data_IF_900436403390
#
_entry.id   IF_900436403390
#
_cell.length_a   1.000
_cell.length_b   1.000
_cell.length_c   1.000
_cell.angle_alpha   90.00
_cell.angle_beta   90.00
_cell.angle_gamma   90.00
#
_symmetry.space_group_name_H-M   'P 1'
#
loop_
_entity.id
_entity.type
_entity.pdbx_description
1 polymer ?
#
# COMPACT_ATOMS: atom_id res chain seq x y z
N UNK A 1 -22.92 -22.36 15.26
CA UNK A 1 -21.89 -21.31 15.84
C UNK A 1 -22.81 -21.22 16.91
N UNK A 2 -22.02 -21.70 18.19
CA UNK A 2 -21.38 -20.59 18.26
C UNK A 2 -21.70 -19.31 18.38
N UNK A 3 -22.92 -18.74 18.58
CA UNK A 3 -23.23 -17.46 19.10
C UNK A 3 -22.47 -16.82 20.09
N UNK A 4 -22.16 -17.78 21.38
CA UNK A 4 -21.70 -17.94 22.82
C UNK A 4 -20.50 -17.90 22.52
N UNK A 5 -19.73 -18.19 21.34
CA UNK A 5 -18.43 -18.11 21.12
C UNK A 5 -17.85 -16.36 20.24
N UNK A 6 -18.73 -16.25 19.42
CA UNK A 6 -18.78 -14.91 19.35
C UNK A 6 -18.73 -13.98 19.77
N UNK A 7 -20.18 -13.99 20.64
CA UNK A 7 -20.09 -12.98 22.27
C UNK A 7 -18.69 -12.99 22.80
N UNK A 8 -18.24 -13.90 22.93
CA UNK A 8 -16.48 -13.90 23.80
C UNK A 8 -15.84 -12.97 23.02
N UNK A 9 -16.00 -13.63 21.79
CA UNK A 9 -15.13 -12.75 20.92
C UNK A 9 -15.16 -10.89 20.69
N UNK A 10 -16.44 -10.97 20.26
CA UNK A 10 -16.59 -9.55 20.54
C UNK A 10 -16.66 -8.86 21.90
N UNK A 11 -16.49 -9.55 22.88
CA UNK A 11 -16.33 -8.79 24.19
C UNK A 11 -15.08 -8.82 24.47
N UNK A 12 -14.14 -9.41 23.97
CA UNK A 12 -12.27 -9.30 23.92
C UNK A 12 -12.28 -8.18 22.97
N UNK A 13 -12.35 -8.31 21.35
CA UNK A 13 -12.63 -6.76 20.86
C UNK A 13 -12.75 -5.67 21.10
N UNK A 14 -14.11 -5.45 21.56
CA UNK A 14 -14.65 -4.33 22.30
C UNK A 14 -13.49 -4.07 23.12
N UNK A 15 -13.09 -4.65 24.36
CA UNK A 15 -12.00 -4.52 25.29
C UNK A 15 -10.73 -3.97 24.82
N UNK A 16 -10.16 -4.66 23.18
CA UNK A 16 -9.41 -4.38 22.79
C UNK A 16 -9.03 -2.51 22.00
N UNK A 17 -10.53 -2.46 21.85
CA UNK A 17 -11.27 -1.20 20.95
C UNK A 17 -11.11 0.00 22.03
N UNK A 18 -11.12 -0.03 23.36
CA UNK A 18 -11.44 0.30 24.25
C UNK A 18 -10.06 0.95 24.52
N UNK A 19 -9.07 0.18 24.29
CA UNK A 19 -7.57 0.31 24.88
C UNK A 19 -7.39 1.09 23.55
N UNK A 20 -7.42 1.33 22.28
CA UNK A 20 -6.70 1.40 21.03
C UNK A 20 -6.88 3.37 21.37
N UNK A 21 -5.65 3.76 20.27
CA UNK A 21 -5.61 5.00 20.01
C UNK A 21 -6.75 5.60 19.29
N UNK A 22 -6.80 7.22 20.31
CA UNK A 22 -7.86 7.57 19.30
C UNK A 22 -7.42 8.88 18.52
N UNK A 23 -7.60 8.57 17.17
CA UNK A 23 -7.94 9.43 15.87
C UNK A 23 -8.89 11.00 15.63
N UNK A 24 -8.15 12.00 15.20
CA UNK A 24 -8.89 12.62 14.39
C UNK A 24 -9.53 12.34 13.34
N UNK A 25 -10.20 11.85 13.20
CA UNK A 25 -11.11 11.35 11.69
C UNK A 25 -11.31 12.38 10.74
N UNK A 26 -11.38 13.76 10.80
CA UNK A 26 -10.87 15.07 10.45
C UNK A 26 -9.31 15.64 9.62
N UNK A 27 -8.56 14.78 10.17
CA UNK A 27 -7.07 14.78 9.98
C UNK A 27 -6.82 14.39 8.74
N UNK A 28 -6.45 15.19 7.79
CA UNK A 28 -6.30 15.06 6.15
C UNK A 28 -5.12 15.81 5.84
N UNK A 29 -4.77 15.96 4.70
CA UNK A 29 -4.14 16.57 4.06
C UNK A 29 -4.74 17.56 2.94
N UNK A 30 -3.92 18.74 3.80
CA UNK A 30 -4.45 20.27 3.33
C UNK A 30 -4.10 20.73 2.07
N UNK A 31 -5.21 21.64 1.40
CA UNK A 31 -5.09 22.34 0.11
C UNK A 31 -3.69 22.97 -0.49
N UNK A 32 -3.09 23.59 0.93
CA UNK A 32 -1.76 24.00 0.33
C UNK A 32 -1.00 22.67 0.09
N UNK A 33 -0.52 21.58 0.72
CA UNK A 33 0.33 20.57 0.57
C UNK A 33 -0.35 19.85 -1.01
N UNK A 34 -1.43 19.99 -1.42
CA UNK A 34 -1.87 19.60 -2.36
C UNK A 34 -1.60 20.28 -3.92
N UNK A 35 -1.33 21.64 -3.24
CA UNK A 35 -0.66 23.06 -4.45
C UNK A 35 1.31 22.53 -4.63
N UNK A 36 1.80 22.09 -3.26
CA UNK A 36 3.07 22.20 -3.37
C UNK A 36 3.70 20.81 -4.20
N UNK A 37 2.89 19.50 -4.04
CA UNK A 37 2.91 18.42 -4.73
C UNK A 37 2.46 18.36 -6.09
N UNK A 38 1.52 19.25 -6.69
CA UNK A 38 1.34 19.29 -7.87
C UNK A 38 2.50 20.43 -8.69
N UNK A 39 2.95 21.35 -7.96
CA UNK A 39 3.92 22.78 -8.46
C UNK A 39 5.24 21.82 -8.54
N UNK A 40 5.42 20.65 -7.68
CA UNK A 40 6.91 19.83 -7.44
C UNK A 40 6.92 19.01 -8.67
N UNK A 41 5.95 18.48 -9.17
CA UNK A 41 6.00 17.64 -10.23
C UNK A 41 5.86 18.48 -11.20
N UNK A 42 4.82 19.18 -11.80
CA UNK A 42 5.03 20.25 -13.29
C UNK A 42 6.64 20.96 -13.26
N UNK A 43 7.18 21.01 -12.32
CA UNK A 43 8.67 22.09 -12.04
C UNK A 43 9.49 20.12 -12.76
N UNK A 44 9.49 19.44 -12.25
CA UNK A 44 10.10 18.64 -12.93
C UNK A 44 9.82 17.60 -14.04
N UNK A 45 8.34 18.08 -14.38
CA UNK A 45 7.89 17.59 -16.07
C UNK A 45 9.00 18.91 -17.24
N UNK A 46 8.96 20.25 -16.09
CA UNK A 46 9.46 21.29 -17.17
C UNK A 46 10.80 20.82 -17.50
N UNK A 47 11.92 20.17 -16.31
CA UNK A 47 13.39 20.12 -16.41
C UNK A 47 13.59 18.91 -17.67
N UNK A 48 12.20 18.29 -18.06
CA UNK A 48 12.24 17.16 -18.82
C UNK A 48 12.21 17.81 -20.45
N UNK A 49 11.43 19.08 -20.58
CA UNK A 49 11.22 19.40 -21.64
C UNK A 49 9.54 19.00 -21.49
N UNK A 50 8.47 18.63 -20.75
CA UNK A 50 7.75 18.57 -20.98
C UNK A 50 6.45 19.65 -20.33
N UNK A 51 5.40 19.54 -20.74
CA UNK A 51 4.29 20.48 -20.36
C UNK A 51 3.25 20.04 -19.37
N UNK A 52 3.24 18.51 -19.45
CA UNK A 52 2.32 17.70 -18.68
C UNK A 52 2.53 16.65 -18.40
N UNK A 53 2.02 15.59 -17.38
CA UNK A 53 2.38 14.70 -17.06
C UNK A 53 0.08 14.04 -16.66
N UNK A 54 0.19 12.40 -17.51
CA UNK A 54 -0.56 11.81 -16.59
C UNK A 54 -0.47 10.35 -15.61
N UNK A 55 -1.78 10.42 -14.63
CA UNK A 55 -1.01 9.55 -13.65
C UNK A 55 -2.66 8.50 -13.85
N UNK A 56 -2.61 7.20 -13.13
CA UNK A 56 -3.38 6.58 -13.43
C UNK A 56 -3.83 5.36 -12.01
N UNK A 57 -4.92 5.73 -11.85
CA UNK A 57 -4.99 4.94 -10.25
C UNK A 57 -6.56 3.81 -10.32
N UNK A 58 -6.68 2.69 -9.77
CA UNK A 58 -7.54 1.78 -9.87
C UNK A 58 -7.66 1.54 -8.43
N UNK A 59 -8.35 0.37 -8.40
CA UNK A 59 -8.83 0.14 -6.48
C UNK A 59 -7.81 -0.77 -5.73
N UNK A 60 -6.81 -1.29 -6.88
CA UNK A 60 -5.87 -2.31 -6.27
C UNK A 60 -4.75 -1.06 -6.67
N UNK A 61 -4.32 -0.39 -7.36
CA UNK A 61 -3.18 0.87 -7.43
C UNK A 61 -4.17 1.89 -6.78
N UNK A 62 -4.59 2.14 -5.74
CA UNK A 62 -4.85 3.56 -5.04
C UNK A 62 -3.94 4.33 -4.89
N UNK A 63 -2.64 4.99 -5.63
CA UNK A 63 -1.93 6.07 -4.80
C UNK A 63 -1.67 7.13 -5.81
N UNK A 64 -1.32 7.47 -7.56
CA UNK A 64 -0.86 7.86 -8.26
C UNK A 64 -2.09 9.22 -8.30
N UNK A 65 -3.29 9.05 -8.15
CA UNK A 65 -3.98 10.44 -8.99
C UNK A 65 -4.76 10.88 -7.16
N UNK A 66 -4.71 10.10 -5.88
CA UNK A 66 -5.32 10.20 -4.50
C UNK A 66 -3.78 11.27 -4.14
N UNK A 67 -2.69 11.03 -5.20
CA UNK A 67 -1.08 11.94 -4.62
C UNK A 67 -1.15 13.57 -4.48
N UNK A 68 -2.15 13.55 -6.04
CA UNK A 68 -2.23 15.17 -6.73
C UNK A 68 -3.52 15.59 -6.33
N UNK A 69 -4.84 14.90 -5.90
CA UNK A 69 -5.90 14.73 -6.15
C UNK A 69 -6.63 14.61 -4.90
N UNK A 70 -6.43 14.17 -3.88
CA UNK A 70 -6.75 13.63 -2.95
C UNK A 70 -8.38 13.29 -3.15
N UNK A 71 -8.33 12.22 -4.34
CA UNK A 71 -9.75 11.19 -3.89
C UNK A 71 -9.19 9.96 -3.67
N UNK A 72 -9.15 9.59 -2.46
CA UNK A 72 -8.56 8.06 -1.86
C UNK A 72 -9.77 7.29 -1.95
N UNK A 73 -10.97 7.71 -2.44
CA UNK A 73 -11.97 6.75 -2.97
C UNK A 73 -11.81 6.09 -4.11
N UNK A 74 -11.46 4.82 -4.59
CA UNK A 74 -11.60 4.63 -5.90
C UNK A 74 -11.88 2.92 -6.35
N UNK A 75 -13.15 2.87 -6.33
CA UNK A 75 -14.50 1.76 -6.21
C UNK A 75 -14.66 1.44 -7.63
N UNK A 76 -14.76 0.12 -7.96
CA UNK A 76 -14.94 -0.22 -9.23
C UNK A 76 -14.71 0.85 -10.71
N UNK A 77 -14.87 1.75 -10.78
CA UNK A 77 -14.35 2.82 -12.03
C UNK A 77 -12.79 3.48 -11.59
N UNK A 78 -12.18 3.19 -12.67
CA UNK A 78 -10.71 3.71 -12.62
C UNK A 78 -10.84 5.05 -12.85
N UNK A 79 -9.61 5.54 -12.26
CA UNK A 79 -9.42 7.25 -12.35
C UNK A 79 -8.32 7.29 -12.78
N UNK A 80 -8.22 8.55 -13.88
CA UNK A 80 -6.84 8.98 -14.36
C UNK A 80 -6.87 10.85 -14.05
N UNK A 81 -5.64 10.92 -14.02
CA UNK A 81 -5.79 12.30 -14.02
C UNK A 81 -4.54 13.12 -14.93
N UNK A 82 -4.39 14.45 -14.95
CA UNK A 82 -3.75 14.91 -15.68
C UNK A 82 -3.21 16.20 -15.33
N UNK A 83 -1.86 16.57 -14.93
CA UNK A 83 -1.55 17.39 -14.34
C UNK A 83 -0.47 18.52 -15.52
N UNK A 84 -0.73 19.76 -15.79
CA UNK A 84 -0.47 21.05 -16.67
C UNK A 84 -0.82 21.85 -16.17
N UNK A 85 -0.41 22.99 -17.66
CA UNK A 85 -0.80 24.26 -17.31
C UNK A 85 -1.37 25.17 -16.20
N UNK A 86 -3.00 24.47 -16.48
CA UNK A 86 -4.45 24.80 -15.73
C UNK A 86 -3.87 24.08 -14.18
N UNK A 87 -3.51 22.96 -13.83
CA UNK A 87 -3.45 22.53 -12.62
C UNK A 87 -3.36 21.00 -13.24
N UNK A 88 -3.95 20.32 -11.56
CA UNK A 88 -4.20 19.36 -11.72
C UNK A 88 -5.56 18.78 -12.10
N UNK A 89 -6.36 18.22 -12.64
CA UNK A 89 -7.47 17.42 -13.04
C UNK A 89 -7.83 15.93 -13.06
N UNK A 90 -8.75 15.96 -12.83
CA UNK A 90 -9.45 14.07 -12.43
C UNK A 90 -9.88 13.68 -13.49
N UNK A 91 -9.77 12.33 -13.85
CA UNK A 91 -10.57 11.95 -14.64
C UNK A 91 -11.19 10.60 -14.73
N UNK A 92 -12.55 10.85 -14.54
CA UNK A 92 -13.36 9.27 -13.75
C UNK A 92 -14.59 9.13 -14.55
N UNK A 93 -14.82 8.44 -14.46
CA UNK A 93 -16.12 7.85 -14.57
C UNK A 93 -17.26 8.61 -14.45
N UNK A 94 -18.25 7.95 -15.19
CA UNK A 94 -19.72 8.92 -15.22
C UNK A 94 -20.63 9.01 -13.64
N UNK A 95 -20.29 7.65 -12.92
CA UNK A 95 -20.16 7.79 -11.58
C UNK A 95 -19.39 7.96 -10.16
N UNK A 96 -18.22 7.59 -10.84
CA UNK A 96 -16.65 7.64 -10.07
C UNK A 96 -16.96 9.10 -9.93
N UNK A 97 -17.23 9.75 -10.95
CA UNK A 97 -16.49 11.20 -10.97
C UNK A 97 -17.69 11.84 -9.86
N UNK A 98 -18.72 11.77 -9.41
CA UNK A 98 -19.26 12.36 -8.90
C UNK A 98 -18.91 11.99 -7.17
N UNK A 99 -17.77 10.86 -6.75
CA UNK A 99 -17.39 10.62 -5.77
C UNK A 99 -16.06 11.45 -5.46
N UNK A 100 -15.48 11.32 -6.67
CA UNK A 100 -14.05 12.54 -7.38
C UNK A 100 -14.78 13.75 -7.04
N UNK A 101 -15.37 14.34 -7.09
CA UNK A 101 -15.83 15.65 -7.34
C UNK A 101 -15.73 16.08 -5.39
N UNK A 102 -16.38 15.48 -4.93
CA UNK A 102 -16.68 15.82 -3.07
C UNK A 102 -15.07 15.31 -2.70
N UNK A 103 -14.46 14.52 -3.16
CA UNK A 103 -12.80 14.71 -2.36
C UNK A 103 -11.92 15.33 -2.83
N UNK A 104 -11.94 15.94 -4.20
CA UNK A 104 -10.79 16.28 -5.20
C UNK A 104 -11.12 18.14 -4.27
N UNK A 105 -12.33 19.01 -3.83
CA UNK A 105 -12.36 19.73 -3.26
C UNK A 105 -11.36 20.43 -2.38
N UNK A 106 -10.68 19.38 -2.22
CA UNK A 106 -9.68 20.11 -1.13
C UNK A 106 -8.50 20.05 -1.72
N UNK A 107 -7.89 19.51 -2.97
CA UNK A 107 -7.52 19.95 -3.72
C UNK A 107 -6.96 20.59 -4.90
N UNK A 108 -8.41 21.60 -4.58
CA UNK A 108 -8.98 22.16 -5.84
C UNK A 108 -8.79 22.08 -7.58
N UNK A 109 -9.14 20.74 -7.32
CA UNK A 109 -8.43 19.84 -9.00
C UNK A 109 -9.66 20.05 -9.47
N UNK A 110 -10.34 20.21 -10.71
CA UNK A 110 -11.07 19.59 -11.32
C UNK A 110 -12.14 18.74 -11.88
N UNK A 111 -12.79 18.03 -11.92
CA UNK A 111 -13.28 16.48 -12.16
C UNK A 111 -13.98 16.65 -13.46
N UNK A 112 -13.75 15.87 -14.78
CA UNK A 112 -14.02 15.61 -15.69
C UNK A 112 -14.31 14.33 -15.36
N UNK A 113 -16.08 14.16 -16.45
CA UNK A 113 -16.73 12.56 -16.66
C UNK A 113 -16.20 12.46 -18.22
N UNK A 114 -15.61 11.11 -18.27
CA UNK A 114 -14.99 10.46 -19.45
C UNK A 114 -15.73 9.45 -19.75
N UNK A 115 -16.56 9.18 -20.42
CA UNK A 115 -17.11 7.62 -20.90
C UNK A 115 -16.22 6.60 -21.08
N UNK A 116 -15.04 7.11 -21.21
CA UNK A 116 -14.02 5.40 -21.54
C UNK A 116 -13.52 5.23 -20.31
N UNK A 117 -13.79 6.06 -18.98
CA UNK A 117 -13.24 5.34 -17.33
C UNK A 117 -14.54 4.89 -17.09
N UNK A 118 -15.81 4.86 -17.86
CA UNK A 118 -17.13 4.02 -17.36
C UNK A 118 -16.71 2.62 -16.91
N UNK A 119 -17.32 2.01 -15.93
CA UNK A 119 -17.61 0.80 -16.00
C UNK A 119 -18.67 -0.19 -17.20
N UNK A 120 -19.43 0.07 -17.39
CA UNK A 120 -20.71 0.00 -17.96
C UNK A 120 -20.98 0.32 -19.44
N UNK A 121 -21.53 -0.45 -20.22
CA UNK A 121 -21.67 0.15 -21.65
C UNK A 121 -23.42 0.68 -21.69
N UNK A 122 -23.40 1.33 -20.47
CA UNK A 122 -25.03 2.12 -20.04
C UNK A 122 -25.23 3.44 -20.57
N UNK A 123 -25.82 3.85 -20.95
CA UNK A 123 -26.10 4.88 -21.17
C UNK A 123 -26.70 6.07 -20.02
N UNK A 124 -25.59 6.72 -19.65
CA UNK A 124 -25.87 7.69 -18.73
C UNK A 124 -26.69 9.48 -19.14
N UNK A 125 -27.38 9.86 -18.37
CA UNK A 125 -28.21 11.32 -18.74
C UNK A 125 -27.79 12.02 -18.59
N UNK A 126 -26.22 12.24 -18.71
CA UNK A 126 -25.02 13.21 -18.97
C UNK A 126 -24.35 12.83 -20.00
N UNK A 127 -24.24 14.54 -20.67
CA UNK A 127 -22.95 14.74 -21.42
C UNK A 127 -21.50 14.59 -21.20
N UNK A 128 -21.10 13.50 -21.48
CA UNK A 128 -19.82 12.87 -20.92
C UNK A 128 -18.83 13.96 -21.79
N UNK A 129 -17.59 13.87 -21.51
CA UNK A 129 -16.40 15.36 -22.10
C UNK A 129 -15.59 14.65 -22.95
N UNK A 130 -14.84 15.05 -23.98
CA UNK A 130 -14.11 14.40 -25.06
C UNK A 130 -12.76 14.25 -23.94
N UNK A 131 -12.25 13.53 -24.26
CA UNK A 131 -10.97 13.16 -23.88
C UNK A 131 -9.54 14.18 -24.28
N UNK A 132 -9.72 14.65 -25.42
CA UNK A 132 -8.83 15.38 -25.77
C UNK A 132 -9.35 16.34 -25.63
N UNK A 133 -10.56 17.34 -25.78
CA UNK A 133 -10.85 18.61 -25.44
C UNK A 133 -10.48 18.90 -23.68
N UNK A 134 -10.37 17.68 -22.82
CA UNK A 134 -9.78 18.03 -21.79
C UNK A 134 -7.95 18.29 -21.80
N UNK A 135 -7.69 17.28 -22.45
CA UNK A 135 -5.90 17.40 -22.70
C UNK A 135 -5.50 18.59 -22.91
N UNK A 136 -6.45 19.60 -24.08
CA UNK A 136 -6.41 20.57 -24.64
C UNK A 136 -6.20 21.76 -23.57
N UNK A 137 -7.40 21.84 -22.43
CA UNK A 137 -7.68 22.59 -21.46
C UNK A 137 -6.57 22.49 -20.27
N UNK A 138 -5.85 21.23 -20.45
CA UNK A 138 -5.41 21.40 -19.09
C UNK A 138 -3.73 21.58 -19.82
N UNK A 139 -3.19 21.50 -20.98
CA UNK A 139 -2.09 21.90 -21.68
C UNK A 139 -1.96 23.12 -21.88
N UNK A 140 -3.60 23.65 -22.24
CA UNK A 140 -3.59 25.36 -23.02
C UNK A 140 -3.06 24.68 -24.61
N UNK A 141 -3.45 23.85 -24.91
CA UNK A 141 -3.61 23.45 -26.43
C UNK A 141 -3.33 22.20 -26.63
N UNK A 142 -2.96 21.53 -27.45
CA UNK A 142 -2.34 20.19 -28.08
C UNK A 142 -1.17 20.38 -27.70
N UNK A 143 -0.36 18.87 -26.42
CA UNK A 143 1.34 18.96 -26.08
C UNK A 143 2.00 17.88 -27.08
N UNK A 144 3.26 18.61 -27.13
CA UNK A 144 4.04 17.87 -28.66
C UNK A 144 4.17 16.43 -27.82
N UNK A 145 4.14 16.16 -26.17
CA UNK A 145 4.62 15.03 -25.37
C UNK A 145 3.54 15.04 -24.36
N UNK A 146 3.71 13.94 -23.95
CA UNK A 146 2.82 13.78 -22.71
C UNK A 146 3.90 12.99 -21.37
N UNK A 147 4.05 13.25 -20.70
CA UNK A 147 4.54 12.49 -19.29
C UNK A 147 3.72 11.70 -18.39
N UNK A 148 4.07 9.86 -18.53
CA UNK A 148 3.22 8.57 -17.88
C UNK A 148 4.10 8.73 -16.70
N UNK A 149 3.44 9.09 -15.78
CA UNK A 149 3.89 9.40 -14.15
C UNK A 149 3.61 8.02 -13.71
N UNK A 150 2.08 7.02 -13.96
CA UNK A 150 1.91 6.35 -13.12
C UNK A 150 2.66 4.83 -14.31
N UNK A 151 3.08 3.22 -13.81
CA UNK A 151 4.15 2.54 -14.36
C UNK A 151 3.34 1.83 -15.16
N UNK A 152 3.81 1.85 -16.53
CA UNK A 152 3.27 1.57 -17.45
C UNK A 152 2.28 -0.20 -17.39
N UNK A 153 3.13 -0.64 -16.38
CA UNK A 153 2.60 -1.92 -16.05
C UNK A 153 0.96 -1.94 -15.19
N UNK A 154 0.91 -0.71 -14.67
CA UNK A 154 -0.80 -0.70 -14.46
C UNK A 154 -1.50 0.07 -15.33
N UNK A 155 -0.50 1.13 -16.11
CA UNK A 155 -1.48 1.81 -17.02
C UNK A 155 -2.50 1.56 -18.39
N UNK A 156 -3.36 0.92 -18.09
CA UNK A 156 -4.17 0.35 -19.48
C UNK A 156 -4.30 0.82 -20.58
N UNK A 157 -4.01 -0.13 -21.20
CA UNK A 157 -3.55 -0.42 -22.55
C UNK A 157 -4.59 0.53 -23.72
N UNK A 158 -5.76 0.45 -23.35
CA UNK A 158 -6.84 1.48 -24.07
C UNK A 158 -7.06 2.76 -24.08
N UNK A 159 -6.50 3.06 -22.56
CA UNK A 159 -5.71 4.78 -22.56
C UNK A 159 -4.26 4.38 -23.53
N UNK A 160 -3.12 4.01 -23.20
CA UNK A 160 -1.65 4.10 -23.93
C UNK A 160 -2.16 4.17 -25.42
N UNK A 161 -3.10 3.40 -25.91
CA UNK A 161 -3.60 3.72 -27.74
C UNK A 161 -4.53 4.49 -27.92
N UNK A 162 -5.03 5.25 -26.86
CA UNK A 162 -5.79 6.46 -27.32
C UNK A 162 -4.89 7.45 -27.58
N UNK A 163 -3.44 7.88 -26.41
CA UNK A 163 -2.90 8.43 -26.35
C UNK A 163 -1.97 8.61 -27.44
N UNK A 164 -1.81 6.87 -27.95
CA UNK A 164 -0.68 6.89 -29.12
C UNK A 164 -1.55 7.59 -30.58
N UNK A 165 -2.73 7.39 -30.47
CA UNK A 165 -3.31 7.91 -31.45
C UNK A 165 -3.57 9.22 -31.78
N UNK A 166 -3.61 9.82 -30.35
CA UNK A 166 -4.06 11.37 -30.73
C UNK A 166 -2.59 12.08 -30.43
N UNK A 167 -1.85 11.72 -30.23
CA UNK A 167 -0.15 12.47 -30.28
C UNK A 167 0.41 12.22 -31.51
N UNK A 168 -0.24 11.36 -32.34
CA UNK A 168 0.27 10.24 -33.69
C UNK A 168 1.63 9.54 -33.73
N UNK A 169 2.47 8.93 -32.31
CA UNK A 169 3.51 8.69 -32.28
C UNK A 169 3.58 8.03 -30.64
N UNK A 170 3.08 6.87 -30.13
CA UNK A 170 4.28 6.38 -29.05
C UNK A 170 5.71 6.74 -28.11
N UNK A 171 6.23 7.31 -29.32
CA UNK A 171 7.75 7.55 -28.50
C UNK A 171 7.41 8.97 -27.96
N UNK A 172 6.13 9.95 -27.49
CA UNK A 172 5.59 11.04 -27.13
C UNK A 172 4.88 10.61 -26.33
N UNK A 173 5.08 9.71 -25.83
CA UNK A 173 4.72 9.24 -24.25
C UNK A 173 5.25 8.42 -23.69
N UNK A 174 6.20 9.77 -22.74
CA UNK A 174 7.54 9.84 -22.28
C UNK A 174 7.63 9.61 -20.79
N UNK A 175 8.16 8.13 -20.35
CA UNK A 175 8.36 7.53 -19.11
C UNK A 175 8.96 8.59 -18.31
N UNK A 176 7.92 9.03 -17.09
CA UNK A 176 8.36 9.97 -16.38
C UNK A 176 8.34 9.39 -15.02
N UNK A 177 7.99 8.00 -14.43
CA UNK A 177 7.70 7.20 -13.07
C UNK A 177 8.85 7.74 -12.19
N UNK A 178 9.81 7.37 -12.81
CA UNK A 178 10.79 7.93 -11.64
C UNK A 178 11.31 8.72 -11.31
N UNK A 179 10.93 9.82 -11.83
CA UNK A 179 10.41 11.36 -11.76
C UNK A 179 9.32 11.62 -10.56
N UNK A 180 8.19 10.66 -10.88
CA UNK A 180 7.24 10.81 -9.82
C UNK A 180 7.35 10.42 -8.23
N UNK A 181 7.95 8.89 -8.56
CA UNK A 181 8.69 7.98 -7.42
C UNK A 181 9.58 9.20 -6.08
N UNK A 182 9.93 9.59 -7.24
CA UNK A 182 11.55 10.10 -5.91
C UNK A 182 10.64 11.80 -5.61
N UNK A 183 10.08 12.27 -5.97
CA UNK A 183 9.14 13.38 -5.31
C UNK A 183 7.83 12.57 -4.18
N UNK A 184 7.10 11.27 -4.48
CA UNK A 184 6.75 10.56 -3.73
C UNK A 184 7.66 9.87 -2.52
N UNK A 185 8.74 10.04 -2.82
CA UNK A 185 9.75 9.25 -1.75
C UNK A 185 9.81 10.26 -0.02
N UNK A 186 10.18 11.20 -0.82
CA UNK A 186 9.96 12.50 0.86
C UNK A 186 8.60 12.53 0.89
N UNK A 187 8.35 12.34 2.17
CA UNK A 187 7.20 12.14 3.09
C UNK A 187 6.69 13.59 3.70
N UNK A 188 5.96 14.21 3.87
CA UNK A 188 5.59 15.54 4.84
C UNK A 188 5.35 15.15 5.91
N UNK A 189 5.29 16.46 6.86
CA UNK A 189 5.17 15.90 8.38
C UNK A 189 3.79 15.72 8.22
N UNK A 190 2.74 16.02 7.47
CA UNK A 190 1.49 15.33 7.55
C UNK A 190 1.50 14.06 6.79
N UNK A 191 1.98 13.38 6.20
CA UNK A 191 1.79 11.86 5.68
C UNK A 191 2.48 11.34 6.64
N UNK A 192 3.84 11.62 6.91
CA UNK A 192 4.35 10.67 8.41
C UNK A 192 3.60 10.48 9.62
N UNK A 193 2.68 11.72 9.83
CA UNK A 193 1.65 11.58 10.66
C UNK A 193 0.11 10.93 10.97
N UNK A 194 -0.30 10.59 9.51
CA UNK A 194 -0.70 9.30 8.53
C UNK A 194 -0.48 8.24 8.60
N UNK A 195 0.97 8.44 8.58
CA UNK A 195 1.51 6.99 8.22
C UNK A 195 1.28 6.47 9.94
N UNK A 196 1.69 7.24 10.78
CA UNK A 196 2.22 6.72 12.15
C UNK A 196 0.56 6.56 12.30
N UNK A 197 -0.07 6.93 12.52
CA UNK A 197 -1.74 6.57 12.92
C UNK A 197 -2.31 5.55 12.01
N UNK A 198 -2.15 5.40 11.01
CA UNK A 198 -1.82 3.89 10.15
C UNK A 198 -1.58 2.40 11.05
N UNK A 199 -0.39 2.97 10.98
CA UNK A 199 1.03 1.88 11.89
C UNK A 199 -0.13 1.50 13.33
N UNK A 200 -0.40 2.64 14.31
CA UNK A 200 -1.03 2.20 15.52
C UNK A 200 -2.18 1.82 15.48
N UNK A 201 -2.94 2.10 14.25
CA UNK A 201 -4.42 1.29 14.01
C UNK A 201 -3.99 -0.78 13.22
N UNK A 202 -2.69 -0.48 12.52
CA UNK A 202 -2.42 -1.97 12.37
C UNK A 202 -2.08 -3.08 13.68
N UNK A 203 -1.45 -2.23 14.36
CA UNK A 203 -0.87 -3.27 16.06
C UNK A 203 -2.52 -2.75 16.38
N UNK A 204 -3.02 -2.15 16.63
CA UNK A 204 -4.35 -2.90 17.19
C UNK A 204 -5.50 -3.92 16.62
N UNK A 205 -5.19 -4.02 15.12
CA UNK A 205 -5.37 -5.14 14.55
C UNK A 205 -5.16 -6.29 15.00
N UNK A 206 -3.78 -6.39 14.44
CA UNK A 206 -3.02 -7.36 15.02
C UNK A 206 -3.32 -7.73 16.44
N UNK A 207 -3.13 -7.07 17.47
CA UNK A 207 -3.90 -7.44 18.93
C UNK A 207 -4.87 -8.23 18.93
N UNK A 208 -5.82 -7.44 18.22
CA UNK A 208 -7.20 -8.04 18.46
C UNK A 208 -7.76 -9.54 17.74
N UNK A 209 -6.56 -9.39 15.94
CA UNK A 209 -6.96 -10.61 15.41
C UNK A 209 -6.26 -11.85 15.94
N UNK A 210 -4.71 -11.76 16.99
CA UNK A 210 -4.18 -12.68 17.94
C UNK A 210 -4.74 -13.47 19.11
N UNK A 211 -5.48 -12.05 19.44
CA UNK A 211 -6.37 -12.11 20.90
C UNK A 211 -7.26 -13.54 20.20
N UNK A 212 -8.18 -13.57 19.46
CA UNK A 212 -9.10 -14.03 19.10
C UNK A 212 -8.94 -15.87 18.48
N UNK A 213 -7.73 -15.48 18.07
CA UNK A 213 -7.24 -16.94 17.25
C UNK A 213 -7.56 -17.93 18.31
N UNK A 214 -7.89 -18.85 17.58
CA UNK A 214 -7.86 -20.38 18.01
C UNK A 214 -7.84 -21.47 17.56
N UNK A 215 -7.04 -22.71 17.74
CA UNK A 215 -7.65 -23.85 16.75
C UNK A 215 -9.34 -24.26 16.31
N UNK A 216 -9.63 -24.34 15.46
CA UNK A 216 -10.69 -24.94 15.04
C UNK A 216 -11.91 -24.19 14.91
N UNK A 217 -11.02 -22.48 14.80
CA UNK A 217 -11.74 -21.48 13.48
C UNK A 217 -11.73 -21.53 12.04
N UNK A 218 -11.66 -20.38 11.42
CA UNK A 218 -11.41 -20.95 10.23
C UNK A 218 -10.88 -19.54 9.66
N UNK A 219 -10.04 -19.05 9.20
CA UNK A 219 -9.18 -17.97 8.89
C UNK A 219 -9.95 -16.57 8.26
N UNK A 220 -10.84 -16.89 7.52
CA UNK A 220 -12.31 -15.90 7.05
C UNK A 220 -12.85 -14.81 8.54
N UNK A 221 -12.87 -16.26 9.47
CA UNK A 221 -13.07 -15.37 10.80
C UNK A 221 -12.45 -14.77 11.59
N UNK A 222 -11.02 -15.26 11.69
CA UNK A 222 -10.44 -14.28 12.17
C UNK A 222 -9.97 -12.90 11.27
N UNK A 223 -9.96 -13.05 9.66
CA UNK A 223 -10.08 -11.89 9.16
C UNK A 223 -11.41 -10.78 9.34
N UNK A 224 -12.36 -11.49 9.31
CA UNK A 224 -13.58 -10.59 10.05
C UNK A 224 -13.25 -9.95 10.84
N UNK A 225 -12.97 -10.15 12.17
CA UNK A 225 -12.45 -9.20 13.22
C UNK A 225 -11.77 -8.20 12.64
N UNK A 226 -10.60 -8.60 12.01
CA UNK A 226 -9.45 -7.30 11.89
C UNK A 226 -10.53 -6.16 10.62
N UNK A 227 -11.62 -6.66 9.95
CA UNK A 227 -12.13 -5.74 9.05
C UNK A 227 -13.24 -5.27 9.83
N UNK A 228 -13.82 -5.73 10.93
CA UNK A 228 -14.87 -5.19 11.84
C UNK A 228 -13.95 -3.77 12.17
N UNK A 229 -12.50 -4.32 13.56
CA UNK A 229 -11.76 -2.95 14.19
C UNK A 229 -11.44 -2.02 13.03
N UNK A 230 -10.88 -2.20 12.11
CA UNK A 230 -10.54 -1.92 10.90
C UNK A 230 -11.81 -0.64 10.92
N UNK A 231 -12.27 -0.94 10.44
CA UNK A 231 -13.59 0.55 10.19
C UNK A 231 -14.41 1.28 11.27
N UNK A 232 -14.23 0.14 12.66
CA UNK A 232 -14.56 1.04 14.01
C UNK A 232 -13.28 2.06 13.76
N UNK A 233 -12.40 1.52 14.17
CA UNK A 233 -11.21 2.66 13.81
C UNK A 233 -11.32 4.20 13.25
N UNK A 234 -12.06 3.69 12.09
CA UNK A 234 -12.27 5.03 11.19
C UNK A 234 -10.85 5.26 9.64
N UNK A 235 -10.68 4.01 9.27
CA UNK A 235 -9.22 3.68 8.31
C UNK A 235 -10.63 4.25 7.09
N UNK A 236 -9.93 4.82 6.32
CA UNK A 236 -10.29 4.95 4.63
C UNK A 236 -10.72 3.45 3.79
N UNK A 237 -9.71 2.78 3.91
CA UNK A 237 -9.49 1.50 3.35
C UNK A 237 -8.13 0.63 3.62
N UNK A 238 -7.69 -0.72 3.35
CA UNK A 238 -7.25 -1.52 3.14
C UNK A 238 -6.49 -1.34 2.02
N UNK A 239 -5.01 -1.20 2.49
CA UNK A 239 -4.26 -1.48 1.19
C UNK A 239 -3.79 -3.01 0.08
N UNK A 240 -4.20 -3.79 1.03
CA UNK A 240 -4.32 -4.82 0.42
C UNK A 240 -5.81 -5.78 1.57
N UNK A 241 -6.24 -6.92 1.09
CA UNK A 241 -7.22 -7.70 1.59
C UNK A 241 -6.38 -8.09 3.13
N UNK A 242 -7.25 -8.17 4.47
CA UNK A 242 -6.32 -9.02 5.43
C UNK A 242 -6.26 -10.39 5.24
N UNK A 243 -4.87 -10.64 5.62
CA UNK A 243 -3.90 -11.90 5.51
C UNK A 243 -4.46 -12.59 6.71
N UNK A 244 -4.85 -14.04 6.57
CA UNK A 244 -4.99 -14.63 7.57
C UNK A 244 -4.45 -16.23 6.80
N UNK A 245 -3.18 -16.90 7.19
CA UNK A 245 -2.67 -17.61 6.07
C UNK A 245 -2.83 -19.07 7.27
N UNK A 246 -3.01 -20.16 7.44
CA UNK A 246 -3.01 -21.44 8.39
C UNK A 246 -1.99 -22.84 7.91
N UNK A 247 -1.20 -23.31 8.08
CA UNK A 247 -1.17 -24.68 8.03
C UNK A 247 -0.44 -24.55 6.80
N UNK A 248 -0.80 -25.60 5.57
CA UNK A 248 -0.20 -25.60 4.45
C UNK A 248 -0.55 -24.54 3.16
N UNK A 249 -1.89 -24.21 3.44
CA UNK A 249 -1.82 -22.46 3.11
C UNK A 249 -0.86 -21.16 3.31
N UNK A 250 -0.26 -21.37 4.42
CA UNK A 250 0.70 -20.74 4.97
C UNK A 250 1.81 -21.00 4.24
N UNK A 251 2.52 -20.78 2.67
CA UNK A 251 3.51 -20.80 1.94
C UNK A 251 4.09 -19.49 1.43
N UNK A 252 2.95 -18.71 1.51
CA UNK A 252 2.54 -17.50 1.04
C UNK A 252 2.40 -16.44 2.09
N UNK A 253 2.97 -15.00 2.02
CA UNK A 253 3.16 -14.03 2.87
C UNK A 253 1.57 -13.33 2.04
N UNK A 254 1.10 -13.27 1.03
CA UNK A 254 0.40 -12.44 0.31
C UNK A 254 -0.78 -12.86 0.08
N UNK A 255 -1.25 -14.17 0.56
CA UNK A 255 -3.10 -14.61 0.31
C UNK A 255 -3.43 -14.16 1.36
N UNK A 256 -4.56 -13.67 1.11
CA UNK A 256 -6.03 -13.69 1.82
C UNK A 256 -6.61 -14.56 2.53
N UNK A 257 -7.41 -14.46 3.30
CA UNK A 257 -8.29 -15.73 3.93
C UNK A 257 -9.00 -16.41 2.51
N UNK A 258 -8.99 -17.69 3.12
CA UNK A 258 -9.25 -19.00 2.00
C UNK A 258 -10.04 -20.14 2.39
N UNK A 259 -11.14 -19.37 3.47
CA UNK A 259 -12.29 -20.55 4.21
C UNK A 259 -11.59 -21.57 4.74
N UNK A 260 -10.54 -21.75 4.79
CA UNK A 260 -9.69 -23.07 4.98
C UNK A 260 -9.81 -22.85 7.23
N UNK A 261 -9.97 -24.08 7.26
CA UNK A 261 -9.87 -24.16 8.81
C UNK A 261 -8.39 -24.51 9.75
N UNK A 262 -7.74 -23.77 10.67
CA UNK A 262 -6.87 -23.55 11.38
C UNK A 262 -6.81 -24.55 12.54
N UNK A 263 -5.71 -25.82 11.97
CA UNK A 263 -5.53 -26.39 13.07
C UNK A 263 -4.53 -26.62 13.85
N UNK A 264 -4.72 -27.02 15.21
CA UNK A 264 -3.92 -27.11 16.63
C UNK A 264 -2.11 -27.30 16.24
N UNK A 265 -1.68 -26.20 16.23
CA UNK A 265 -0.05 -26.23 15.82
C UNK A 265 -0.01 -25.76 14.62
N UNK A 266 -0.86 -24.95 14.19
CA UNK A 266 -0.63 -24.14 12.15
C UNK A 266 0.35 -23.60 12.96
N UNK A 267 1.22 -22.63 11.94
CA UNK A 267 1.84 -21.28 12.16
C UNK A 267 1.01 -20.82 11.30
N UNK A 268 0.32 -19.37 11.94
CA UNK A 268 -0.65 -18.66 11.38
C UNK A 268 -0.01 -17.06 11.13
N UNK A 269 -0.12 -17.05 9.56
CA UNK A 269 0.97 -15.86 9.27
C UNK A 269 -0.34 -14.66 9.34
N UNK A 270 -0.68 -14.12 9.82
CA UNK A 270 -1.13 -12.49 9.91
C UNK A 270 -0.55 -11.59 9.19
N UNK A 271 -1.79 -10.48 8.47
CA UNK A 271 -0.77 -9.32 7.90
C UNK A 271 -2.25 -8.27 7.38
N UNK A 272 -2.20 -7.17 7.91
CA UNK A 272 -2.74 -6.12 8.12
C UNK A 272 -2.04 -4.52 7.10
N UNK A 273 -2.87 -3.82 6.27
CA UNK A 273 -2.19 -2.74 6.19
C UNK A 273 -3.58 -1.54 6.40
N UNK A 274 -3.64 -0.95 7.03
CA UNK A 274 -4.99 -0.04 7.60
C UNK A 274 -4.75 1.09 6.37
N UNK A 275 -5.89 2.34 6.06
CA UNK A 275 -5.27 3.48 5.27
C UNK A 275 -5.66 4.76 6.11
N UNK A 276 -4.98 6.01 6.45
CA UNK A 276 -5.04 7.59 6.86
C UNK A 276 -4.84 8.33 5.66
N UNK A 277 -6.12 8.88 5.02
CA UNK A 277 -6.16 9.58 3.74
C UNK A 277 -5.41 9.05 2.95
N UNK A 278 -5.31 7.53 2.52
CA UNK A 278 -4.81 7.12 1.43
C UNK A 278 -3.79 6.58 1.69
N UNK A 279 -2.39 6.72 3.22
CA UNK A 279 -2.13 6.96 3.71
C UNK A 279 -1.43 5.36 4.51
N UNK A 280 -0.80 4.43 3.90
CA UNK A 280 -0.80 3.17 4.40
C UNK A 280 0.12 2.71 5.57
N UNK A 281 -0.24 2.34 6.88
CA UNK A 281 0.99 1.78 7.64
C UNK A 281 0.43 0.24 7.31
N UNK A 282 1.47 -0.79 8.23
CA UNK A 282 1.76 -1.98 7.37
C UNK A 282 2.14 -2.85 9.10
N UNK A 283 1.31 -3.81 9.53
CA UNK A 283 1.98 -4.28 10.52
C UNK A 283 1.66 -6.11 9.74
N UNK A 284 2.38 -7.21 9.92
CA UNK A 284 2.27 -8.64 9.96
C UNK A 284 3.32 -9.56 11.10
N UNK A 285 3.05 -10.57 11.36
CA UNK A 285 3.17 -11.32 12.69
C UNK A 285 2.86 -12.70 12.21
N UNK A 286 3.81 -14.07 12.86
CA UNK A 286 3.32 -15.57 12.34
C UNK A 286 3.20 -15.73 14.13
N UNK A 287 2.08 -16.62 14.29
CA UNK A 287 2.08 -16.88 15.69
C UNK A 287 2.14 -18.29 15.00
N UNK A 288 1.86 -19.05 16.39
CA UNK A 288 1.21 -20.69 16.37
C UNK A 288 -0.04 -20.85 16.82
N UNK A 289 -0.88 -21.89 16.18
CA UNK A 289 -2.33 -21.60 16.68
C UNK A 289 -2.37 -23.06 17.84
N UNK A 290 -2.49 -22.71 18.93
CA UNK A 290 -2.41 -23.34 20.27
C UNK A 290 -3.55 -22.93 21.33
N UNK A 291 -4.24 -24.17 21.98
CA UNK A 291 -4.74 -23.48 23.16
C UNK A 291 -4.00 -23.14 24.25
N UNK A 292 -2.80 -24.22 24.49
CA UNK A 292 -1.67 -23.84 25.32
C UNK A 292 -0.40 -23.47 25.25
N UNK A 293 0.95 -22.72 25.45
CA UNK A 293 1.89 -22.31 24.76
C UNK A 293 3.05 -23.50 25.27
N UNK A 294 2.47 -24.04 26.32
CA UNK A 294 3.19 -25.55 26.56
C UNK A 294 2.96 -26.73 24.89
N UNK A 295 1.90 -26.49 24.29
CA UNK A 295 2.25 -27.08 23.13
C UNK A 295 2.87 -26.53 21.49
N UNK A 296 3.72 -25.58 21.76
CA UNK A 296 4.76 -25.39 20.80
C UNK A 296 5.85 -26.12 20.86
N UNK A 297 6.20 -26.48 19.85
CA UNK A 297 7.02 -27.12 19.71
C UNK A 297 8.52 -26.82 19.43
N UNK A 298 9.73 -27.72 19.56
CA UNK A 298 10.93 -26.99 20.40
C UNK A 298 11.61 -26.00 18.99
N UNK A 299 11.08 -26.75 17.45
CA UNK A 299 11.50 -26.33 16.40
C UNK A 299 10.75 -24.79 15.75
N UNK A 300 9.45 -25.19 16.24
CA UNK A 300 8.47 -23.70 16.25
C UNK A 300 9.26 -22.55 16.85
N UNK A 301 9.60 -22.69 18.30
CA UNK A 301 9.95 -21.62 19.08
C UNK A 301 11.51 -21.77 18.87
N UNK A 302 12.32 -22.64 17.68
CA UNK A 302 13.75 -21.93 17.31
C UNK A 302 13.45 -21.25 16.28
N UNK A 303 12.23 -21.37 15.28
CA UNK A 303 12.17 -20.48 13.80
C UNK A 303 11.19 -19.06 14.60
N UNK A 304 10.89 -19.07 15.60
CA UNK A 304 10.35 -17.85 16.11
C UNK A 304 11.67 -16.64 16.69
N UNK A 305 12.20 -17.51 17.42
CA UNK A 305 12.95 -16.73 18.01
C UNK A 305 14.18 -16.08 16.95
N UNK A 306 14.49 -17.48 16.18
CA UNK A 306 15.16 -16.70 14.97
C UNK A 306 14.91 -15.21 14.15
N UNK A 307 13.60 -15.58 14.00
CA UNK A 307 12.65 -14.54 13.46
C UNK A 307 12.90 -13.20 14.35
N UNK A 308 12.64 -12.90 15.53
CA UNK A 308 12.72 -12.08 16.27
C UNK A 308 13.96 -11.46 16.55
N UNK A 309 15.10 -12.08 16.15
CA UNK A 309 16.44 -11.90 16.51
C UNK A 309 16.97 -11.12 15.31
N UNK A 310 16.34 -11.76 13.91
CA UNK A 310 16.60 -10.99 12.85
C UNK A 310 16.05 -9.30 12.85
N UNK A 311 14.77 -9.84 13.32
CA UNK A 311 13.75 -8.31 13.14
C UNK A 311 14.30 -7.85 14.33
N UNK A 312 15.16 -7.14 15.57
CA UNK A 312 15.76 -6.70 16.71
C UNK A 312 16.94 -6.56 15.47
N UNK A 313 18.21 -7.23 15.27
CA UNK A 313 19.21 -6.92 14.08
C UNK A 313 18.45 -5.48 12.85
N UNK A 314 17.50 -5.60 12.55
CA UNK A 314 17.41 -5.02 11.15
C UNK A 314 16.95 -3.68 12.26
N UNK A 315 15.86 -4.01 13.32
CA UNK A 315 15.40 -2.46 13.72
C UNK A 315 17.01 -1.64 14.54
N UNK A 316 17.63 -2.49 15.00
CA UNK A 316 19.31 -1.51 15.65
C UNK A 316 19.81 -1.21 14.34
N UNK A 317 20.07 -1.47 12.88
CA UNK A 317 20.46 -0.79 12.19
C UNK A 317 19.73 -0.11 11.50
N UNK A 318 18.21 -0.07 11.51
CA UNK A 318 17.18 1.02 10.60
C UNK A 318 17.76 2.17 11.64
N UNK A 319 17.76 2.43 13.38
CA UNK A 319 17.76 3.52 14.34
C UNK A 319 19.02 3.80 14.22
N UNK A 320 20.40 2.92 13.89
CA UNK A 320 21.63 4.03 13.69
C UNK A 320 21.99 4.61 12.23
N UNK A 321 20.87 4.00 10.75
CA UNK A 321 20.88 4.38 10.03
C UNK A 321 20.26 5.96 9.89
N UNK A 322 18.70 6.02 10.52
CA UNK A 322 18.30 7.18 10.94
C UNK A 322 18.79 8.44 11.53
N UNK A 323 19.47 7.66 12.20
CA UNK A 323 19.94 8.74 13.36
C UNK A 323 21.25 9.63 12.58
N UNK A 324 22.16 8.12 11.68
CA UNK A 324 23.39 9.29 11.48
C UNK A 324 23.12 9.45 9.85
N UNK A 325 22.05 9.43 9.34
CA UNK A 325 21.70 9.64 7.86
C UNK A 325 22.45 8.90 6.93
N UNK A 326 22.76 7.91 7.41
CA UNK A 326 23.53 6.41 6.30
C UNK A 326 22.24 6.00 5.32
N UNK A 327 23.22 5.56 4.46
CA UNK A 327 22.23 4.62 3.20
C UNK A 327 21.54 3.48 4.27
N UNK A 328 20.01 3.74 3.90
CA UNK A 328 19.31 3.04 4.03
C UNK A 328 19.36 1.15 3.88
N UNK A 329 20.73 0.88 2.68
CA UNK A 329 21.11 -0.63 2.46
C UNK A 329 21.72 -0.87 3.41
N UNK A 330 22.03 -0.65 4.51
CA UNK A 330 22.80 -1.04 5.76
C UNK A 330 22.24 -1.56 6.15
N UNK A 331 20.51 -1.31 6.31
CA UNK A 331 19.66 -2.05 7.04
C UNK A 331 19.72 -4.02 6.39
N UNK A 332 19.63 -3.75 5.27
CA UNK A 332 19.62 -4.95 4.54
C UNK A 332 21.00 -5.63 4.55
N UNK A 333 21.84 -4.95 4.72
CA UNK A 333 23.57 -5.50 5.08
C UNK A 333 23.12 -6.21 6.52
N UNK A 334 22.69 -5.76 7.31
CA UNK A 334 22.79 -6.23 8.39
C UNK A 334 21.92 -7.57 8.87
N UNK A 335 21.04 -7.67 7.98
CA UNK A 335 20.05 -8.74 7.93
C UNK A 335 20.69 -10.25 7.28
N UNK A 336 21.15 -9.61 5.97
CA UNK A 336 22.23 -10.95 5.50
C UNK A 336 23.23 -11.08 5.84
N UNK A 337 24.42 -9.99 6.80
CA UNK A 337 25.36 -10.33 7.64
C UNK A 337 24.52 -11.33 9.36
N UNK A 338 23.51 -11.28 9.56
CA UNK A 338 22.54 -12.13 10.63
C UNK A 338 22.29 -13.58 9.91
N UNK A 339 22.02 -13.45 8.31
CA UNK A 339 21.86 -14.92 8.07
C UNK A 339 23.09 -15.82 7.87
N UNK A 340 24.09 -15.25 7.38
CA UNK A 340 24.98 -15.61 7.04
C UNK A 340 26.12 -16.17 8.46
N UNK A 341 25.92 -15.51 9.50
CA UNK A 341 26.53 -15.89 10.99
C UNK A 341 26.10 -17.03 11.46
N UNK A 342 23.80 -17.13 11.55
CA UNK A 342 23.21 -18.28 11.68
C UNK A 342 23.72 -19.14 10.58
N UNK A 343 24.30 -19.28 9.28
CA UNK A 343 24.07 -20.45 8.76
C UNK A 343 24.72 -21.59 9.11
N UNK A 344 25.92 -21.88 9.68
CA UNK A 344 26.87 -22.58 9.56
C UNK A 344 25.66 -23.43 11.12
N UNK A 345 25.53 -22.77 11.85
CA UNK A 345 24.62 -23.87 13.14
C UNK A 345 22.71 -24.47 12.65
N UNK A 346 22.11 -23.61 11.14
CA UNK A 346 21.32 -23.90 10.77
C UNK A 346 21.53 -25.45 9.84
N UNK A 347 22.43 -25.13 8.77
CA UNK A 347 23.00 -26.32 8.12
C UNK A 347 24.12 -27.57 9.20
N UNK A 348 24.07 -26.88 10.24
CA UNK A 348 24.29 -28.24 11.32
C UNK A 348 23.13 -28.89 11.88
N UNK A 349 22.29 -28.18 12.13
CA UNK A 349 20.85 -28.26 12.66
C UNK A 349 20.18 -29.11 11.55
N UNK A 350 20.11 -28.96 10.28
CA UNK A 350 19.01 -29.71 9.69
C UNK A 350 20.05 -30.84 8.33
N UNK A 351 21.22 -31.22 8.78
CA UNK A 351 22.23 -31.72 7.91
C UNK A 351 22.14 -31.27 6.16
N UNK A 352 21.92 -30.14 6.01
CA UNK A 352 21.74 -29.16 4.92
C UNK A 352 22.96 -28.58 4.53
N UNK A 353 23.29 -28.41 3.41
CA UNK A 353 24.35 -27.21 2.60
C UNK A 353 23.21 -25.85 1.97
N UNK A 354 22.95 -24.89 2.47
CA UNK A 354 21.98 -23.97 1.86
C UNK A 354 22.92 -22.27 2.29
N UNK A 355 23.16 -22.07 1.12
CA UNK A 355 23.53 -20.62 1.66
C UNK A 355 22.50 -19.90 2.04
N UNK A 356 22.38 -19.07 3.58
CA UNK A 356 21.35 -19.36 4.26
C UNK A 356 21.04 -17.84 3.92
N UNK A 357 21.33 -16.32 3.66
CA UNK A 357 20.78 -15.18 3.18
C UNK A 357 19.87 -15.54 1.79
N UNK A 358 20.37 -16.64 0.69
CA UNK A 358 19.53 -16.60 -0.30
C UNK A 358 17.75 -17.14 -0.13
N UNK A 359 18.29 -17.80 1.26
CA UNK A 359 16.35 -18.25 1.51
C UNK A 359 15.82 -16.96 1.96
N UNK A 360 15.71 -15.62 2.14
CA UNK A 360 15.15 -14.90 2.62
C UNK A 360 14.37 -14.15 1.58
N UNK A 361 12.53 -14.23 1.89
CA UNK A 361 12.16 -13.61 0.67
C UNK A 361 11.76 -12.73 0.02
N UNK A 362 12.57 -11.66 1.47
CA UNK A 362 12.27 -10.30 1.63
C UNK A 362 13.32 -9.65 1.78
N UNK A 363 13.35 -7.93 1.80
CA UNK A 363 14.60 -7.31 1.97
C UNK A 363 14.37 -6.69 3.51
N UNK A 364 15.30 -6.66 3.81
CA UNK A 364 15.07 -6.06 5.76
C UNK A 364 13.90 -4.63 5.87
N UNK A 365 14.15 -3.96 5.09
CA UNK A 365 12.88 -2.57 4.63
C UNK A 365 12.56 -2.00 3.53
N UNK A 366 11.42 -1.96 3.01
CA UNK A 366 10.86 -0.77 2.55
C UNK A 366 10.26 -0.11 2.72
N UNK A 367 10.21 0.92 1.42
CA UNK A 367 9.01 2.22 1.24
C UNK A 367 7.80 1.86 1.88
N UNK A 368 6.71 3.08 2.34
CA UNK A 368 5.49 2.99 2.11
C UNK A 368 4.75 4.41 2.13
N UNK A 369 3.63 4.53 1.78
CA UNK A 369 2.91 5.48 1.26
C UNK A 369 1.90 5.51 1.34
N UNK A 370 1.17 5.74 -0.12
CA UNK A 370 -0.04 5.53 -0.59
C UNK A 370 -0.35 4.66 -1.10
N UNK A 371 0.64 3.21 -1.33
CA UNK A 371 0.69 2.11 -1.76
C UNK A 371 1.61 1.35 -1.17
N UNK A 372 1.22 0.34 -0.52
CA UNK A 372 2.26 -0.75 0.21
C UNK A 372 3.24 -1.73 -0.77
N UNK A 373 2.47 -1.80 -1.98
CA UNK A 373 3.77 -2.46 -3.14
C UNK A 373 4.21 -1.51 -3.98
N UNK A 374 3.82 -0.87 -4.54
CA UNK A 374 3.81 -0.04 -5.50
C UNK A 374 4.85 1.29 -6.03
N UNK A 375 5.06 2.19 -4.27
CA UNK A 375 5.77 3.11 -3.97
C UNK A 375 6.87 2.77 -4.85
N UNK A 376 8.13 4.06 -5.14
CA UNK A 376 9.36 3.18 -5.97
C UNK A 376 10.04 3.06 -4.44
N UNK A 377 11.53 2.56 -4.81
CA UNK A 377 12.24 2.03 -3.84
C UNK A 377 11.54 0.79 -2.74
N UNK A 378 10.41 0.19 -3.19
CA UNK A 378 9.87 -0.33 -2.22
C UNK A 378 10.51 -1.61 -1.80
N UNK A 379 11.28 -2.40 -2.21
CA UNK A 379 12.67 -3.36 -1.55
C UNK A 379 13.86 -2.53 -1.75
N UNK A 380 14.27 -2.07 -0.50
CA UNK A 380 15.64 -1.73 -0.29
C UNK A 380 17.26 -2.85 0.04
N UNK A 381 17.36 -2.60 -1.66
CA UNK A 381 18.55 -3.90 -1.61
C UNK A 381 19.98 -3.70 -1.95
N UNK A 382 20.85 -4.12 -1.03
CA UNK A 382 22.46 -4.01 -1.54
C UNK A 382 22.90 -3.37 -2.68
N UNK A 383 21.78 -3.48 -3.86
CA UNK A 383 22.12 -2.93 -5.03
C UNK A 383 21.52 -1.18 -4.75
N UNK A 384 20.50 -1.10 -4.12
CA UNK A 384 19.68 0.18 -4.11
C UNK A 384 20.74 1.48 -4.35
N UNK A 385 20.87 2.08 -5.01
CA UNK A 385 21.71 3.38 -4.79
C UNK A 385 20.75 4.36 -4.03
N UNK A 386 20.01 4.38 -3.07
CA UNK A 386 19.53 4.70 -2.33
C UNK A 386 20.39 5.64 -1.44
N UNK A 387 19.83 7.21 -1.19
CA UNK A 387 20.88 7.65 0.12
C UNK A 387 20.42 7.31 1.26
#
# INVERSE_FOLDING_TARGET
MRLDQWKKEAKFIASVLKRAPSFDREYRIGPEEFKNRQRKVMNALKEMGLTCGMVFSNEHYNGDVPYLGGNTNITVESVAGIIGESGFHILAGLEGGYVAEQLASRSQSKVHKLQMLQLADEDYPIDAERFEDVIEEVCRGKPDAIGLLTPRAIFPVSLYEFLTSYLGDSEKIVDAQELYYKIKYEKSDTEMKLIEESCLIADTLIEGMVGVLKPGMYDTQVAGWGYEMAYELGIDELSFDIIVTAGEANRSLISKALNYRIDEGDIVSLGVAPRRDGLTGCNRVSVVAVDKPVKISEEQRYWISFVEEAYGVCLDAYIDVAKNNYPAKLVEQALVDYYKQREKEVNRKYGIQIDLPTQKPYTGVHNTGYTEAYEFYGAITLNSENP
#
